data_IF_224245692120
#
_entry.id   IF_224245692120
#
_cell.length_a   1.000
_cell.length_b   1.000
_cell.length_c   1.000
_cell.angle_alpha   90.00
_cell.angle_beta   90.00
_cell.angle_gamma   90.00
#
_symmetry.space_group_name_H-M   'P 1'
#
loop_
_entity.id
_entity.type
_entity.pdbx_description
1 polymer ?
#
# COMPACT_ATOMS: atom_id res chain seq x y z
N UNK A 1 -47.76 -6.74 27.77
CA UNK A 1 -47.73 -5.46 28.03
C UNK A 1 -48.14 -5.30 29.44
N UNK A 2 -47.04 -4.17 30.48
CA UNK A 2 -47.74 -4.21 31.39
C UNK A 2 -48.57 -3.37 31.47
N UNK A 3 -49.52 -3.51 32.26
CA UNK A 3 -51.06 -2.42 32.65
C UNK A 3 -51.11 -1.72 34.18
N UNK A 4 -49.46 -1.41 35.00
CA UNK A 4 -49.76 -0.25 35.91
C UNK A 4 -49.08 0.74 35.52
N UNK A 5 -49.64 1.70 36.18
CA UNK A 5 -48.92 3.23 35.50
C UNK A 5 -48.37 3.59 36.67
N UNK A 6 -47.73 3.19 37.81
CA UNK A 6 -47.32 3.25 38.76
C UNK A 6 -46.44 2.31 39.11
N UNK A 7 -44.86 2.56 38.39
CA UNK A 7 -43.64 1.87 38.85
C UNK A 7 -42.68 2.38 39.82
N UNK A 8 -42.56 1.30 40.89
CA UNK A 8 -41.59 1.54 42.18
C UNK A 8 -40.37 1.49 41.59
N UNK A 9 -39.79 1.90 41.99
CA UNK A 9 -37.81 2.33 42.80
C UNK A 9 -37.30 0.65 41.91
N UNK A 10 -37.79 -0.60 42.85
CA UNK A 10 -37.28 -1.46 42.71
C UNK A 10 -37.04 -2.28 41.39
N UNK A 11 -38.83 -2.23 40.21
CA UNK A 11 -38.66 -2.07 39.28
C UNK A 11 -38.06 -1.30 38.02
N UNK A 12 -38.11 -0.31 38.23
CA UNK A 12 -37.05 0.81 37.82
C UNK A 12 -35.78 0.74 37.95
N UNK A 13 -34.94 -0.09 38.63
CA UNK A 13 -33.62 -0.75 38.57
C UNK A 13 -33.59 -2.29 37.53
N UNK A 14 -34.86 -2.79 37.67
CA UNK A 14 -34.53 -3.95 36.51
C UNK A 14 -34.46 -3.42 34.92
N UNK A 15 -35.17 -2.53 34.50
CA UNK A 15 -34.95 -1.44 33.38
C UNK A 15 -33.38 -0.71 33.10
N UNK A 16 -33.09 0.07 34.33
CA UNK A 16 -31.66 0.22 34.02
C UNK A 16 -30.40 -0.56 34.21
N UNK A 17 -29.61 -0.46 32.70
CA UNK A 17 -28.25 -1.19 32.67
C UNK A 17 -27.55 -1.25 34.01
N UNK A 18 -26.86 -1.81 34.83
CA UNK A 18 -26.66 -2.66 35.89
C UNK A 18 -25.27 -1.19 35.61
N UNK A 19 -25.11 -0.04 36.63
CA UNK A 19 -24.34 1.01 36.42
C UNK A 19 -23.14 0.57 37.19
N UNK A 20 -22.25 -0.59 36.36
CA UNK A 20 -20.64 -0.50 36.26
C UNK A 20 -20.54 0.15 34.36
N UNK A 21 -20.84 1.23 34.51
CA UNK A 21 -20.05 1.93 33.39
C UNK A 21 -19.31 2.50 33.82
N UNK A 22 -18.04 2.01 34.03
CA UNK A 22 -16.47 2.86 34.34
C UNK A 22 -16.52 3.59 33.00
N UNK A 23 -16.09 5.09 32.73
CA UNK A 23 -16.36 5.55 31.84
C UNK A 23 -14.54 5.25 31.39
N UNK A 24 -14.55 4.26 31.13
CA UNK A 24 -13.28 3.88 30.24
C UNK A 24 -13.57 3.94 28.69
N UNK A 25 -13.05 3.89 27.50
CA UNK A 25 -13.19 4.11 25.94
C UNK A 25 -13.80 3.07 26.18
N UNK A 26 -15.04 2.67 25.69
CA UNK A 26 -15.90 1.59 24.94
C UNK A 26 -15.57 1.01 23.57
N UNK A 27 -14.27 0.05 23.26
CA UNK A 27 -13.50 -0.10 22.39
C UNK A 27 -12.09 -1.10 22.55
N UNK A 28 -12.30 -1.84 23.47
CA UNK A 28 -11.57 -2.57 23.74
C UNK A 28 -12.14 -4.27 23.55
N UNK A 29 -12.01 -4.23 21.84
CA UNK A 29 -12.05 -5.19 20.44
C UNK A 29 -10.99 -5.21 19.89
N UNK A 30 -10.05 -5.72 20.50
CA UNK A 30 -8.40 -6.13 20.15
C UNK A 30 -7.77 -5.58 18.78
N UNK A 31 -9.06 -4.22 18.16
CA UNK A 31 -8.06 -4.16 17.32
C UNK A 31 -7.81 -2.06 17.21
N UNK A 32 -7.95 -1.51 18.28
CA UNK A 32 -7.71 -0.20 18.70
C UNK A 32 -5.94 -0.40 19.40
N UNK A 33 -5.62 -1.44 19.92
CA UNK A 33 -4.34 -1.68 19.98
C UNK A 33 -3.19 -2.26 18.86
N UNK A 34 -3.91 -2.47 17.74
CA UNK A 34 -3.15 -2.68 16.41
C UNK A 34 -3.40 -1.36 15.61
N UNK A 35 -4.09 -0.91 15.77
CA UNK A 35 -4.72 0.75 15.14
C UNK A 35 -3.34 1.98 15.68
N UNK A 36 -3.42 1.71 17.17
CA UNK A 36 -2.26 2.65 17.59
C UNK A 36 -0.45 1.97 17.23
N UNK A 37 -0.89 0.70 17.05
CA UNK A 37 0.37 0.34 16.68
C UNK A 37 0.53 0.29 15.39
N UNK A 38 0.08 0.25 14.63
CA UNK A 38 0.06 0.21 13.01
C UNK A 38 0.95 2.00 12.82
N UNK A 39 -0.15 2.60 13.26
CA UNK A 39 -0.06 4.25 13.12
C UNK A 39 1.32 4.64 14.04
N UNK A 40 1.83 4.12 15.06
CA UNK A 40 3.25 3.97 15.47
C UNK A 40 4.48 3.63 14.26
N UNK A 41 3.80 2.32 13.58
CA UNK A 41 4.80 2.33 12.78
C UNK A 41 4.90 3.37 11.42
N UNK A 42 3.45 3.55 11.35
CA UNK A 42 3.67 4.67 9.70
C UNK A 42 4.43 5.71 10.25
N UNK A 43 4.16 6.13 11.38
CA UNK A 43 5.39 7.40 11.73
C UNK A 43 6.58 7.43 11.50
N UNK A 44 7.06 6.05 11.89
CA UNK A 44 8.11 5.84 12.16
C UNK A 44 8.74 5.76 10.66
N UNK A 45 7.74 5.18 9.42
CA UNK A 45 8.30 5.09 8.21
C UNK A 45 8.64 6.27 7.78
N UNK A 46 7.45 6.92 8.27
CA UNK A 46 7.68 8.31 7.45
C UNK A 46 8.67 9.48 7.80
N UNK A 47 9.00 9.07 8.93
CA UNK A 47 10.40 10.04 10.02
C UNK A 47 11.57 8.89 9.07
N UNK A 48 11.82 7.88 8.47
CA UNK A 48 12.82 7.24 8.60
C UNK A 48 12.80 7.73 6.79
N UNK A 49 11.85 8.13 6.03
CA UNK A 49 11.88 8.54 4.61
C UNK A 49 12.20 10.23 5.00
N UNK A 50 12.21 10.59 5.99
CA UNK A 50 12.34 12.13 6.05
C UNK A 50 13.57 12.14 6.17
N UNK A 51 14.23 11.07 6.80
CA UNK A 51 16.10 11.29 7.19
C UNK A 51 16.66 10.77 5.91
N UNK A 52 16.28 9.84 4.99
CA UNK A 52 16.63 9.15 4.02
C UNK A 52 16.32 10.64 2.54
N UNK A 53 15.24 11.04 2.83
CA UNK A 53 15.28 12.25 1.72
C UNK A 53 16.61 13.76 2.41
N UNK A 54 16.24 14.21 3.49
CA UNK A 54 17.51 14.80 3.52
C UNK A 54 19.38 14.37 3.29
N UNK A 55 19.17 13.14 3.98
CA UNK A 55 20.58 12.65 3.38
C UNK A 55 20.90 12.53 1.81
N UNK A 56 19.58 12.26 0.74
CA UNK A 56 19.57 11.92 -0.74
C UNK A 56 20.09 14.13 -0.89
N UNK A 57 19.32 14.64 -0.56
CA UNK A 57 19.21 16.22 -0.77
C UNK A 57 20.71 17.02 -0.82
N UNK A 58 21.33 15.69 0.69
CA UNK A 58 22.84 16.70 0.60
C UNK A 58 23.73 15.97 0.13
N UNK A 59 23.64 14.77 -0.28
CA UNK A 59 24.37 13.76 -1.37
C UNK A 59 24.52 14.96 -2.59
N UNK A 60 23.03 14.96 -2.80
CA UNK A 60 23.01 15.98 -4.49
C UNK A 60 23.46 18.06 -4.31
N UNK A 61 23.21 18.17 -3.22
CA UNK A 61 23.87 19.38 -2.64
C UNK A 61 25.33 19.04 -2.90
N UNK A 62 26.30 17.97 -2.22
CA UNK A 62 27.47 17.96 -2.57
C UNK A 62 27.78 17.42 -4.23
N UNK A 63 26.80 17.29 -4.76
CA UNK A 63 27.24 17.03 -6.17
C UNK A 63 27.45 18.13 -6.30
N UNK A 64 26.21 19.09 -6.83
CA UNK A 64 26.11 20.60 -7.13
C UNK A 64 27.31 21.46 -6.82
N UNK A 65 27.84 21.44 -5.73
CA UNK A 65 29.45 21.80 -5.36
C UNK A 65 30.63 21.12 -5.60
N UNK A 66 30.63 20.88 -5.92
CA UNK A 66 31.95 19.84 -6.71
C UNK A 66 32.43 19.09 -5.38
N UNK A 67 31.91 19.03 -4.16
CA UNK A 67 32.68 18.46 -2.60
C UNK A 67 32.56 17.30 -3.13
N UNK A 68 33.87 16.53 -2.10
CA UNK A 68 34.05 14.73 -2.26
C UNK A 68 32.74 14.95 -1.66
N UNK A 69 31.99 13.51 -2.02
CA UNK A 69 30.69 13.12 -0.81
C UNK A 69 31.81 12.53 -0.24
N UNK A 70 30.68 12.26 0.98
CA UNK A 70 30.57 11.36 2.23
C UNK A 70 30.45 9.95 1.70
N UNK A 71 31.79 8.86 1.62
CA UNK A 71 31.13 7.61 1.49
C UNK A 71 30.31 6.76 2.35
N UNK A 72 30.21 7.33 3.64
CA UNK A 72 29.29 6.75 4.32
C UNK A 72 27.46 7.24 4.37
N UNK A 73 27.45 8.66 3.74
CA UNK A 73 26.21 8.89 3.24
C UNK A 73 25.95 7.96 2.07
N UNK A 74 26.83 8.06 0.91
CA UNK A 74 26.65 7.72 -0.03
C UNK A 74 26.08 5.81 -0.01
N UNK A 75 26.71 5.49 1.07
CA UNK A 75 26.60 3.56 1.15
C UNK A 75 24.93 3.73 2.04
N UNK A 76 24.85 4.93 3.09
CA UNK A 76 22.98 4.69 3.63
C UNK A 76 22.30 5.08 2.62
N UNK A 77 22.18 5.73 1.50
CA UNK A 77 21.52 5.69 0.41
C UNK A 77 21.20 4.68 -0.07
N UNK A 78 22.53 3.81 -0.48
CA UNK A 78 22.25 2.60 -1.22
C UNK A 78 21.98 1.66 -0.72
N UNK A 79 22.06 1.51 0.55
CA UNK A 79 22.25 -0.04 1.31
C UNK A 79 21.23 0.18 2.18
N UNK A 80 19.70 1.34 1.53
CA UNK A 80 18.68 0.99 2.21
C UNK A 80 17.86 0.07 1.77
N UNK A 81 18.55 -1.65 2.07
CA UNK A 81 17.86 -2.87 1.34
C UNK A 81 16.48 -2.61 2.12
N UNK A 82 15.43 -2.31 1.90
CA UNK A 82 14.00 -2.99 2.05
C UNK A 82 14.00 -4.94 2.26
N UNK A 83 13.98 -5.60 3.35
CA UNK A 83 13.70 -6.21 3.55
C UNK A 83 13.96 -7.61 2.41
N UNK A 84 15.21 -7.99 2.39
CA UNK A 84 15.72 -9.43 2.12
C UNK A 84 16.10 -10.32 3.26
N UNK A 85 15.31 -11.64 3.40
CA UNK A 85 16.24 -12.21 4.36
C UNK A 85 17.40 -13.41 3.44
N UNK A 86 18.66 -13.14 3.36
CA UNK A 86 19.57 -14.31 3.26
C UNK A 86 20.35 -14.46 1.62
N UNK A 87 21.66 -14.63 1.55
CA UNK A 87 22.52 -14.09 0.36
C UNK A 87 24.00 -13.66 1.05
N UNK A 88 24.61 -14.35 1.44
CA UNK A 88 26.12 -14.03 1.58
C UNK A 88 26.42 -14.96 0.46
N UNK A 89 26.77 -13.25 -1.00
CA UNK A 89 28.16 -13.48 -2.04
C UNK A 89 28.20 -12.42 -2.36
N UNK A 90 29.86 -12.01 -1.69
CA UNK A 90 30.39 -11.07 -2.41
C UNK A 90 30.78 -11.47 -3.89
N UNK A 91 30.65 -10.05 -4.31
CA UNK A 91 30.53 -10.05 -5.84
C UNK A 91 31.63 -9.00 -5.95
N UNK A 92 33.01 -8.87 -6.68
CA UNK A 92 33.74 -7.90 -6.98
C UNK A 92 33.26 -6.57 -7.80
N UNK A 93 33.44 -5.54 -7.49
CA UNK A 93 33.46 -4.74 -8.40
C UNK A 93 33.05 -4.32 -9.63
N UNK A 94 31.99 -4.19 -10.55
CA UNK A 94 31.70 -3.83 -11.64
C UNK A 94 32.27 -3.17 -12.04
N UNK A 95 33.63 -2.76 -13.18
CA UNK A 95 34.22 -1.93 -13.85
C UNK A 95 33.50 -1.51 -14.90
N UNK A 96 32.50 -0.49 -14.97
CA UNK A 96 31.88 -0.52 -16.13
C UNK A 96 32.50 0.37 -17.27
N UNK A 97 32.87 0.08 -18.35
CA UNK A 97 33.55 0.49 -19.26
C UNK A 97 32.26 1.46 -19.79
N UNK A 98 32.66 2.80 -19.94
CA UNK A 98 31.84 3.75 -20.72
C UNK A 98 31.96 3.06 -22.57
N UNK A 99 31.06 3.00 -22.88
CA UNK A 99 30.94 2.55 -24.06
C UNK A 99 30.13 4.04 -24.45
N UNK A 100 30.79 5.33 -25.20
CA UNK A 100 30.00 6.51 -25.70
C UNK A 100 28.89 5.87 -27.16
N UNK A 101 27.90 5.44 -26.46
CA UNK A 101 26.49 5.07 -27.73
C UNK A 101 26.44 6.67 -28.05
N UNK A 102 26.71 6.95 -28.92
CA UNK A 102 25.69 8.06 -29.72
C UNK A 102 24.31 6.91 -30.19
N UNK A 103 23.11 7.62 -28.69
CA UNK A 103 21.61 6.74 -29.81
C UNK A 103 21.18 8.80 -29.08
N UNK A 104 20.32 9.28 -30.21
CA UNK A 104 19.59 10.55 -30.52
C UNK A 104 18.61 9.94 -28.86
N UNK A 105 18.43 11.38 -28.20
CA UNK A 105 17.26 11.15 -27.44
C UNK A 105 15.69 11.06 -27.92
N UNK A 106 15.47 9.74 -28.13
CA UNK A 106 13.88 9.71 -28.03
C UNK A 106 13.40 9.96 -27.33
N UNK A 107 12.67 10.71 -27.40
CA UNK A 107 11.72 11.66 -26.49
C UNK A 107 10.30 10.47 -25.93
N UNK A 108 10.79 9.62 -24.80
CA UNK A 108 9.49 8.88 -24.37
C UNK A 108 8.54 9.33 -23.48
N UNK A 109 7.66 10.39 -24.38
CA UNK A 109 6.66 11.25 -23.32
C UNK A 109 5.81 10.06 -22.72
N UNK A 110 6.24 10.61 -21.37
CA UNK A 110 5.44 9.95 -20.12
C UNK A 110 4.33 10.43 -20.15
N UNK A 111 3.19 9.86 -20.78
CA UNK A 111 1.84 9.89 -20.53
C UNK A 111 1.25 9.51 -18.83
N UNK A 112 1.72 10.53 -18.56
CA UNK A 112 0.52 10.28 -17.04
C UNK A 112 -0.66 10.04 -17.15
N UNK A 113 -1.37 8.71 -17.32
CA UNK A 113 -2.84 8.22 -17.35
C UNK A 113 -2.92 8.67 -16.36
N UNK A 114 -4.03 9.62 -16.49
CA UNK A 114 -4.82 9.94 -14.81
C UNK A 114 -5.85 9.10 -14.75
N UNK A 115 -5.34 7.68 -13.32
CA UNK A 115 -6.22 6.61 -13.43
C UNK A 115 -7.90 7.46 -12.94
N UNK A 116 -8.55 6.71 -13.47
CA UNK A 116 -9.74 6.89 -12.90
C UNK A 116 -10.12 6.53 -11.32
N UNK A 117 -10.45 7.40 -10.62
CA UNK A 117 -10.63 6.81 -9.00
C UNK A 117 -11.92 6.02 -8.82
N UNK A 118 -12.52 5.73 -10.18
CA UNK A 118 -13.56 4.80 -10.16
C UNK A 118 -12.98 3.46 -10.11
N UNK A 119 -13.88 2.84 -8.83
CA UNK A 119 -13.58 0.96 -8.46
C UNK A 119 -14.18 0.38 -10.34
N UNK A 120 -15.42 1.05 -10.49
CA UNK A 120 -15.69 0.40 -11.62
C UNK A 120 -14.80 -0.13 -12.88
N UNK A 121 -13.99 1.16 -13.20
CA UNK A 121 -13.14 1.27 -14.32
C UNK A 121 -12.13 0.92 -14.13
N UNK A 122 -11.71 0.36 -12.70
CA UNK A 122 -10.55 -0.24 -12.72
C UNK A 122 -10.78 -1.91 -12.53
N UNK A 123 -11.27 -1.60 -12.22
CA UNK A 123 -12.57 -3.52 -12.55
C UNK A 123 -12.72 -3.57 -14.03
N UNK A 124 -13.20 -3.19 -14.29
CA UNK A 124 -12.91 -3.00 -16.00
C UNK A 124 -11.63 -3.25 -16.82
N UNK A 125 -10.48 -2.69 -16.59
CA UNK A 125 -9.39 -2.47 -17.21
C UNK A 125 -8.78 -3.91 -15.90
N UNK A 126 -9.04 -4.29 -14.77
CA UNK A 126 -8.01 -5.56 -14.47
C UNK A 126 -8.72 -6.27 -15.33
N UNK A 127 -9.95 -6.72 -15.63
CA UNK A 127 -10.23 -7.58 -16.57
C UNK A 127 -9.72 -7.71 -17.95
N UNK A 128 -9.71 -6.64 -18.57
CA UNK A 128 -9.35 -6.55 -19.69
C UNK A 128 -7.71 -6.78 -19.53
N UNK A 129 -6.94 -6.64 -18.66
CA UNK A 129 -5.34 -6.90 -18.98
C UNK A 129 -5.40 -8.32 -18.37
N UNK A 130 -5.83 -8.89 -17.95
CA UNK A 130 -6.01 -10.19 -17.58
C UNK A 130 -6.57 -11.73 -18.45
N UNK A 131 -7.48 -10.60 -19.12
CA UNK A 131 -7.87 -11.53 -20.59
C UNK A 131 -6.58 -11.53 -21.47
N UNK A 132 -6.08 -10.20 -21.86
CA UNK A 132 -5.21 -10.11 -23.00
C UNK A 132 -4.02 -11.18 -22.31
N UNK A 133 -3.58 -10.70 -21.22
CA UNK A 133 -2.45 -11.63 -20.44
C UNK A 133 -2.75 -13.37 -20.42
N UNK A 134 -4.14 -13.84 -20.68
CA UNK A 134 -4.12 -14.94 -20.93
C UNK A 134 -5.09 -15.87 -21.64
N UNK A 135 -4.48 -14.73 -22.69
CA UNK A 135 -5.37 -14.64 -24.70
C UNK A 135 -6.38 -15.20 -24.12
N UNK A 136 -6.93 -14.31 -23.71
CA UNK A 136 -8.99 -14.76 -23.59
C UNK A 136 -8.86 -16.54 -22.96
N UNK A 137 -8.38 -17.26 -22.16
CA UNK A 137 -8.59 -18.33 -21.41
C UNK A 137 -9.17 -17.59 -20.23
N UNK A 138 -10.69 -17.57 -20.04
CA UNK A 138 -11.16 -16.91 -18.57
C UNK A 138 -11.33 -17.73 -17.73
N UNK A 139 -10.79 -19.32 -17.39
CA UNK A 139 -10.54 -19.85 -16.42
C UNK A 139 -9.13 -19.48 -15.59
N UNK A 140 -8.44 -19.51 -16.39
CA UNK A 140 -6.77 -18.71 -16.09
C UNK A 140 -7.04 -17.55 -15.62
N UNK A 141 -7.63 -16.39 -16.68
CA UNK A 141 -7.78 -15.06 -16.13
C UNK A 141 -8.70 -15.11 -14.68
N UNK A 142 -9.72 -15.55 -14.37
CA UNK A 142 -10.47 -16.01 -13.46
C UNK A 142 -9.46 -15.80 -12.14
N UNK A 143 -8.74 -16.88 -12.40
CA UNK A 143 -7.90 -17.36 -11.26
C UNK A 143 -7.00 -16.14 -11.02
N UNK A 144 -6.35 -15.54 -11.86
CA UNK A 144 -5.19 -14.51 -11.84
C UNK A 144 -6.41 -13.30 -10.86
N UNK A 145 -7.38 -12.93 -11.28
CA UNK A 145 -8.55 -12.36 -10.57
C UNK A 145 -8.82 -12.81 -9.22
N UNK A 146 -8.38 -13.68 -8.85
CA UNK A 146 -9.27 -14.50 -7.32
C UNK A 146 -10.90 -14.80 -7.64
N UNK A 147 -11.15 -14.34 -8.47
CA UNK A 147 -12.93 -15.02 -8.78
C UNK A 147 -12.80 -16.44 -9.38
N UNK A 148 -14.31 -16.69 -9.78
CA UNK A 148 -15.13 -17.63 -10.41
C UNK A 148 -14.91 -17.61 -12.01
N UNK A 149 -14.68 -17.90 -12.43
CA UNK A 149 -15.01 -18.08 -13.66
C UNK A 149 -16.88 -17.59 -14.78
N UNK A 150 -17.30 -18.05 -13.30
CA UNK A 150 -18.63 -17.85 -13.47
C UNK A 150 -19.07 -15.78 -13.74
N UNK A 151 -18.15 -15.68 -12.40
CA UNK A 151 -18.32 -14.18 -12.29
C UNK A 151 -17.27 -13.86 -13.43
N UNK A 152 -16.51 -13.88 -13.92
CA UNK A 152 -15.59 -13.49 -14.84
C UNK A 152 -16.46 -13.05 -15.96
N UNK A 153 -17.22 -14.51 -15.86
CA UNK A 153 -18.39 -14.29 -17.32
C UNK A 153 -19.19 -13.01 -17.32
N UNK A 154 -19.75 -13.00 -16.20
CA UNK A 154 -21.19 -12.32 -15.81
C UNK A 154 -20.35 -10.42 -16.04
N UNK A 155 -19.31 -10.23 -15.90
CA UNK A 155 -18.43 -9.35 -15.72
C UNK A 155 -17.71 -8.69 -17.21
N UNK A 156 -17.82 -9.50 -17.51
CA UNK A 156 -17.38 -9.55 -18.97
C UNK A 156 -18.75 -9.58 -20.50
N UNK A 157 -19.67 -9.69 -20.06
CA UNK A 157 -20.97 -9.70 -20.46
C UNK A 157 -21.38 -8.14 -20.18
N UNK A 158 -21.53 -7.56 -18.63
CA UNK A 158 -21.63 -6.28 -18.08
C UNK A 158 -21.29 -5.17 -19.11
N UNK A 159 -20.00 -5.70 -18.93
CA UNK A 159 -18.62 -4.13 -19.64
C UNK A 159 -18.37 -4.38 -21.03
N UNK A 160 -19.03 -5.14 -21.79
CA UNK A 160 -18.78 -5.63 -23.27
C UNK A 160 -17.65 -5.97 -23.80
N UNK A 161 -16.70 -6.84 -23.14
CA UNK A 161 -15.84 -7.15 -23.10
C UNK A 161 -15.45 -8.63 -23.96
N UNK A 162 -16.47 -8.81 -25.34
CA UNK A 162 -16.09 -9.60 -25.66
C UNK A 162 -14.85 -9.90 -27.02
#
# INVERSE_FOLDING_TARGET
>A
IEQDRESDAATLRQYLPSESSALGPVGANGGEATSINERELLYKVLFDMKNDLNDLKALVHGMMQEKPLDPALVRKVYDNELLLPGGETGTPPVRISMHEHHDDPQDVEHAEVEESLSLQDKEKELIRKALTKHRNRRKAAAQELGISERTLYRKIKEYGLN
#
